data_IF_171506228734
#
_entry.id   IF_171506228734
#
_cell.length_a   1.000
_cell.length_b   1.000
_cell.length_c   1.000
_cell.angle_alpha   90.00
_cell.angle_beta   90.00
_cell.angle_gamma   90.00
#
_symmetry.space_group_name_H-M   'P 1'
#
loop_
_entity.id
_entity.type
_entity.pdbx_description
1 polymer ?
#
# COMPACT_ATOMS: atom_id res chain seq x y z
N UNK A 1 32.19 -27.26 -17.40
CA UNK A 1 30.96 -26.68 -16.84
C UNK A 1 30.93 -25.84 -15.84
N UNK A 2 30.87 -24.29 -16.17
CA UNK A 2 31.27 -23.16 -15.45
C UNK A 2 30.31 -23.35 -13.95
N UNK A 3 30.25 -23.50 -12.66
CA UNK A 3 29.90 -23.02 -11.62
C UNK A 3 29.45 -21.56 -12.03
N UNK A 4 28.29 -21.10 -12.62
CA UNK A 4 27.79 -19.82 -12.31
C UNK A 4 27.50 -19.68 -10.76
N UNK A 5 28.37 -19.69 -9.81
CA UNK A 5 28.16 -19.30 -8.25
C UNK A 5 27.45 -18.15 -8.15
N UNK A 6 26.59 -18.41 -6.98
CA UNK A 6 25.41 -17.79 -6.49
C UNK A 6 26.10 -16.14 -5.99
N UNK A 7 27.94 -16.04 -6.22
CA UNK A 7 27.91 -14.60 -5.71
C UNK A 7 27.87 -13.04 -6.83
N UNK A 8 27.46 -14.06 -7.88
CA UNK A 8 26.75 -13.06 -8.96
C UNK A 8 26.04 -12.30 -9.25
N UNK A 9 24.58 -13.17 -7.90
CA UNK A 9 23.37 -13.03 -8.25
C UNK A 9 23.29 -11.66 -6.84
N UNK A 10 24.03 -11.83 -6.38
CA UNK A 10 24.40 -10.94 -5.03
C UNK A 10 24.67 -9.35 -4.68
N UNK A 11 25.36 -9.35 -5.73
CA UNK A 11 25.90 -7.99 -6.91
C UNK A 11 25.06 -7.48 -7.82
N UNK A 12 24.21 -8.33 -8.32
CA UNK A 12 22.87 -7.68 -9.24
C UNK A 12 21.86 -7.33 -8.17
N UNK A 13 21.69 -7.56 -7.07
CA UNK A 13 20.84 -6.81 -6.07
C UNK A 13 20.42 -5.32 -5.69
N UNK A 14 19.58 -4.84 -5.90
CA UNK A 14 19.10 -3.51 -5.95
C UNK A 14 19.91 -3.04 -4.34
N UNK A 15 20.55 -1.64 -3.76
CA UNK A 15 20.26 -1.26 -2.27
C UNK A 15 19.38 -1.55 -1.79
N UNK A 16 17.79 -1.42 -2.25
CA UNK A 16 16.51 -1.36 -1.79
C UNK A 16 16.46 -2.96 -1.51
N UNK A 17 16.58 -3.74 -2.34
CA UNK A 17 16.25 -5.46 -2.05
C UNK A 17 17.63 -5.78 -0.80
N UNK A 18 18.89 -5.10 -0.72
CA UNK A 18 19.35 -5.41 0.51
C UNK A 18 19.15 -5.11 1.75
N UNK A 19 18.49 -3.29 1.86
CA UNK A 19 18.10 -2.94 3.33
C UNK A 19 17.03 -3.65 4.26
N UNK A 20 16.15 -3.93 3.40
CA UNK A 20 15.01 -4.70 3.89
C UNK A 20 14.84 -6.23 3.70
N UNK A 21 15.66 -7.07 3.58
CA UNK A 21 15.83 -8.44 2.86
C UNK A 21 15.03 -9.35 2.27
N UNK A 22 14.70 -8.19 1.14
CA UNK A 22 14.42 -8.86 -0.41
C UNK A 22 12.72 -7.76 0.07
N UNK A 23 12.32 -7.32 1.02
CA UNK A 23 11.30 -6.39 1.07
C UNK A 23 11.12 -5.07 0.51
N UNK A 24 9.90 -4.53 -0.35
CA UNK A 24 10.06 -3.65 -1.08
C UNK A 24 9.05 -2.69 -0.36
N UNK A 25 9.46 -1.36 0.52
CA UNK A 25 8.54 -0.68 1.17
C UNK A 25 7.86 0.20 0.61
N UNK A 26 6.59 0.74 0.73
CA UNK A 26 5.18 0.89 0.03
C UNK A 26 4.29 1.70 1.24
N UNK A 27 4.94 2.91 1.57
CA UNK A 27 3.74 3.90 2.11
C UNK A 27 2.20 3.74 1.65
N UNK A 28 1.43 3.40 2.27
CA UNK A 28 -0.03 2.84 2.23
C UNK A 28 -0.81 4.03 3.21
N UNK A 29 -1.41 5.00 2.89
CA UNK A 29 -3.09 5.41 3.72
C UNK A 29 -4.48 5.39 2.85
N UNK A 30 -5.74 5.05 4.05
CA UNK A 30 -6.21 4.99 3.93
C UNK A 30 -7.48 5.81 4.64
N UNK A 31 -8.52 6.08 3.80
CA UNK A 31 -9.64 6.69 4.48
C UNK A 31 -11.27 5.48 4.03
N UNK A 32 -11.90 6.42 5.09
CA UNK A 32 -12.95 4.68 5.39
C UNK A 32 -14.02 5.40 5.92
N UNK A 33 -15.16 4.63 5.83
CA UNK A 33 -16.73 4.66 6.36
C UNK A 33 -16.64 4.62 7.92
N UNK A 34 -15.80 4.14 8.53
CA UNK A 34 -15.45 3.38 9.60
C UNK A 34 -14.52 2.82 10.43
N UNK A 35 -14.39 2.11 11.39
CA UNK A 35 -12.66 1.50 11.77
C UNK A 35 -13.07 -0.03 11.45
N UNK A 36 -14.29 -0.61 11.03
CA UNK A 36 -14.29 -1.86 11.03
C UNK A 36 -14.12 -2.61 9.74
N UNK A 37 -12.65 -2.89 9.38
CA UNK A 37 -12.16 -3.41 7.84
C UNK A 37 -13.43 -4.25 7.36
N UNK A 38 -14.11 -5.10 8.49
CA UNK A 38 -14.66 -6.06 7.35
C UNK A 38 -16.28 -5.79 6.89
N UNK A 39 -16.68 -4.65 7.59
CA UNK A 39 -18.13 -4.37 7.22
C UNK A 39 -18.00 -2.55 6.41
N UNK A 40 -17.05 -2.05 6.86
CA UNK A 40 -16.77 -0.44 6.62
C UNK A 40 -16.09 0.05 5.22
N UNK A 41 -16.75 0.86 5.01
CA UNK A 41 -15.71 1.15 3.24
C UNK A 41 -15.04 1.39 3.43
N UNK A 42 -13.97 0.86 2.02
CA UNK A 42 -13.11 1.66 1.98
C UNK A 42 -13.65 2.92 0.52
N UNK A 43 -13.13 4.22 1.32
CA UNK A 43 -13.50 5.64 0.36
C UNK A 43 -12.07 5.78 -0.30
N UNK A 44 -10.78 5.84 0.42
CA UNK A 44 -9.98 6.31 -0.25
C UNK A 44 -8.89 5.45 -0.18
N UNK A 45 -7.44 5.13 -0.83
CA UNK A 45 -6.49 4.61 -0.72
C UNK A 45 -4.99 5.53 -1.52
N UNK A 46 -4.50 5.46 -0.92
CA UNK A 46 -3.21 5.95 -1.24
C UNK A 46 -1.87 5.18 -1.39
N UNK A 47 -1.07 5.43 -2.74
CA UNK A 47 0.31 5.00 -2.21
C UNK A 47 1.08 5.32 -2.75
N UNK A 48 2.30 5.17 -2.01
CA UNK A 48 3.86 5.99 -2.21
C UNK A 48 4.82 5.07 -2.40
N UNK A 49 5.45 5.11 -3.96
CA UNK A 49 6.29 4.42 -4.52
C UNK A 49 7.87 4.75 -4.27
N UNK A 50 8.84 4.33 -3.29
CA UNK A 50 9.92 4.81 -2.87
C UNK A 50 11.16 4.79 -4.07
N UNK A 51 12.11 4.85 -4.09
CA UNK A 51 13.12 5.09 -4.82
C UNK A 51 14.78 5.71 -3.61
N UNK A 52 15.94 5.09 -4.22
CA UNK A 52 16.79 5.53 -3.36
C UNK A 52 17.81 6.82 -4.40
N UNK A 53 18.19 7.86 -4.22
CA UNK A 53 19.05 8.33 -5.25
C UNK A 53 20.61 8.15 -5.20
N UNK A 54 21.54 8.50 -5.87
CA UNK A 54 23.11 8.19 -6.02
C UNK A 54 23.80 7.90 -4.69
N UNK A 55 23.34 8.65 -3.18
CA UNK A 55 24.03 8.71 -2.16
C UNK A 55 22.93 8.14 -1.07
N UNK A 56 22.21 7.46 -1.69
CA UNK A 56 21.20 5.67 -0.70
C UNK A 56 20.43 6.83 -0.12
N UNK A 57 19.82 7.99 -0.48
CA UNK A 57 18.97 8.61 0.48
C UNK A 57 17.21 8.18 -0.46
N UNK A 58 16.20 7.95 0.75
CA UNK A 58 15.32 7.79 0.27
C UNK A 58 14.52 9.02 0.10
N UNK A 59 13.94 8.84 -1.24
CA UNK A 59 13.23 9.97 -2.21
C UNK A 59 11.87 9.07 -2.68
N UNK A 60 10.72 9.70 -2.38
CA UNK A 60 9.26 9.20 -3.71
C UNK A 60 9.88 9.54 -4.60
N UNK A 61 9.51 8.11 -5.75
CA UNK A 61 9.45 8.11 -6.84
C UNK A 61 8.46 8.52 -7.66
N UNK A 62 7.27 7.80 -7.11
CA UNK A 62 5.95 7.83 -7.58
C UNK A 62 4.51 7.47 -6.59
N UNK A 63 3.80 8.22 -6.95
CA UNK A 63 2.40 8.49 -6.34
C UNK A 63 1.04 7.88 -6.75
N UNK A 64 0.19 7.02 -6.30
CA UNK A 64 -0.90 7.20 -6.57
C UNK A 64 -2.17 7.45 -6.06
N UNK A 65 -3.35 7.61 -5.75
CA UNK A 65 -4.35 7.71 -5.26
C UNK A 65 -5.67 7.19 -5.77
N UNK A 66 -6.69 6.85 -5.18
CA UNK A 66 -7.73 6.09 -5.76
C UNK A 66 -9.19 6.77 -4.84
N UNK A 67 -9.92 7.49 -5.49
CA UNK A 67 -11.25 7.40 -4.80
C UNK A 67 -12.13 6.28 -4.91
N UNK A 68 -12.22 5.66 -4.05
CA UNK A 68 -13.31 4.29 -4.31
C UNK A 68 -14.65 4.37 -3.59
N UNK A 69 -15.45 3.51 -4.53
CA UNK A 69 -16.86 3.68 -4.34
C UNK A 69 -16.88 2.63 -3.25
N UNK A 70 -18.64 2.94 -2.00
CA UNK A 70 -18.57 1.44 -1.23
C UNK A 70 -19.19 0.57 -1.63
N UNK A 71 -18.41 -0.56 -1.58
CA UNK A 71 -18.53 -1.95 -1.71
C UNK A 71 -20.08 -1.97 -1.75
N UNK A 72 -20.59 -2.98 -2.30
CA UNK A 72 -22.58 -3.27 -2.15
C UNK A 72 -22.52 -3.70 -0.38
N UNK A 73 -23.27 -3.19 0.30
CA UNK A 73 -23.67 -3.35 1.46
C UNK A 73 -22.92 -2.63 2.62
N UNK A 74 -21.74 -1.98 2.38
CA UNK A 74 -20.80 -1.57 3.20
C UNK A 74 -21.72 -0.09 4.09
N UNK A 75 -21.19 -0.35 5.61
CA UNK A 75 -21.44 0.42 5.98
C UNK A 75 -20.80 1.58 6.05
N UNK A 76 -21.62 2.78 6.28
CA UNK A 76 -20.56 4.04 6.41
C UNK A 76 -21.17 5.25 7.67
N UNK A 77 -20.53 4.85 9.01
CA UNK A 77 -20.29 5.73 9.91
C UNK A 77 -20.59 7.41 9.50
N UNK A 78 -21.43 7.82 10.30
CA UNK A 78 -21.56 9.48 9.93
C UNK A 78 -20.32 10.11 10.32
N UNK A 79 -20.11 9.62 11.77
CA UNK A 79 -18.37 10.07 12.19
C UNK A 79 -17.59 10.33 11.85
N UNK A 80 -17.22 8.85 10.82
CA UNK A 80 -16.18 8.56 9.78
C UNK A 80 -16.31 9.88 8.61
N UNK A 81 -17.79 9.74 8.46
CA UNK A 81 -17.66 10.98 6.79
C UNK A 81 -17.36 11.82 7.07
N UNK A 82 -17.82 12.70 8.81
CA UNK A 82 -17.71 14.10 9.43
C UNK A 82 -15.82 14.42 9.48
N UNK A 83 -15.56 13.31 10.13
CA UNK A 83 -13.97 13.36 10.37
C UNK A 83 -13.41 13.48 9.21
N UNK A 84 -13.86 12.85 8.35
CA UNK A 84 -12.73 12.42 7.01
C UNK A 84 -13.56 14.16 5.99
N UNK A 85 -14.70 14.79 5.87
CA UNK A 85 -14.99 15.27 4.87
C UNK A 85 -16.05 14.72 3.53
N UNK A 86 -15.29 13.26 3.57
CA UNK A 86 -15.65 12.64 2.55
C UNK A 86 -17.60 12.70 2.45
N UNK A 87 -17.83 12.97 1.28
CA UNK A 87 -19.10 12.35 0.72
C UNK A 87 -18.69 11.90 -0.23
N UNK A 88 -19.56 10.45 -0.33
CA UNK A 88 -19.40 9.56 -1.30
C UNK A 88 -20.59 9.66 -2.30
N UNK A 89 -21.22 10.79 -2.08
CA UNK A 89 -22.31 11.18 -2.85
C UNK A 89 -22.35 12.15 -4.12
N UNK A 90 -21.03 12.52 -3.68
CA UNK A 90 -20.96 14.21 -4.36
C UNK A 90 -20.84 14.00 -5.68
N UNK A 91 -21.48 14.73 -6.64
CA UNK A 91 -21.47 14.28 -8.23
C UNK A 91 -20.09 14.07 -8.56
N UNK A 92 -19.04 15.27 -8.38
CA UNK A 92 -17.92 14.92 -8.73
C UNK A 92 -16.74 13.77 -8.10
N UNK A 93 -17.02 13.16 -7.04
CA UNK A 93 -16.61 12.28 -6.37
C UNK A 93 -16.97 11.22 -7.37
N UNK A 94 -18.15 11.19 -7.32
CA UNK A 94 -18.75 9.53 -8.18
C UNK A 94 -18.08 9.53 -9.69
N UNK A 95 -17.70 11.06 -10.66
CA UNK A 95 -17.11 10.41 -11.86
C UNK A 95 -15.53 10.12 -11.42
N UNK A 96 -15.13 9.87 -10.41
CA UNK A 96 -13.56 9.68 -10.26
C UNK A 96 -13.34 9.17 -9.16
N UNK A 97 -14.24 8.26 -8.67
CA UNK A 97 -14.45 7.20 -8.07
C UNK A 97 -14.68 5.58 -8.46
N UNK A 98 -13.42 5.02 -8.52
CA UNK A 98 -13.53 3.41 -9.17
C UNK A 98 -13.83 2.47 -8.10
N UNK A 99 -14.66 1.13 -8.76
CA UNK A 99 -14.82 -0.10 -7.76
C UNK A 99 -12.75 -0.17 -6.63
N UNK A 100 -13.13 -1.13 -6.10
CA UNK A 100 -12.39 -1.46 -5.19
C UNK A 100 -11.29 -2.33 -5.55
N UNK A 101 -11.58 -3.10 -6.59
CA UNK A 101 -10.52 -4.21 -7.53
C UNK A 101 -10.18 -3.32 -8.90
N UNK A 102 -10.60 -2.03 -9.37
CA UNK A 102 -9.46 -1.58 -10.23
C UNK A 102 -9.01 -0.69 -9.57
N UNK A 103 -9.40 -0.39 -8.16
CA UNK A 103 -8.29 0.99 -7.50
C UNK A 103 -7.32 -0.10 -7.08
N UNK A 104 -7.01 -1.39 -6.25
CA UNK A 104 -6.11 -1.93 -5.76
C UNK A 104 -4.91 -2.65 -7.30
N UNK A 105 -6.08 -3.13 -8.18
CA UNK A 105 -5.33 -3.34 -9.47
C UNK A 105 -4.23 -2.18 -10.41
N UNK A 106 -4.90 -1.57 -9.75
CA UNK A 106 -4.04 -0.06 -10.52
C UNK A 106 -2.70 0.19 -9.46
N UNK A 107 -2.83 -0.01 -8.23
CA UNK A 107 -1.84 -0.08 -7.41
C UNK A 107 -1.03 -0.82 -6.81
N UNK A 108 -1.67 -2.20 -7.28
CA UNK A 108 -0.87 -3.67 -7.12
C UNK A 108 0.18 -3.45 -8.81
N UNK A 109 0.00 -3.00 -9.39
CA UNK A 109 0.35 -2.72 -11.13
C UNK A 109 1.84 -2.52 -10.85
N UNK A 110 1.62 -0.88 -10.15
CA UNK A 110 2.59 0.11 -10.21
C UNK A 110 4.10 -0.71 -8.74
N UNK A 111 2.99 -1.46 -7.79
CA UNK A 111 4.10 -1.78 -6.88
C UNK A 111 4.71 -2.76 -7.43
N UNK A 112 4.42 -3.92 -8.19
CA UNK A 112 4.60 -5.02 -8.99
C UNK A 112 5.51 -4.81 -10.14
N UNK A 113 5.52 -3.04 -10.73
CA UNK A 113 6.78 -2.99 -11.47
C UNK A 113 7.68 -2.24 -10.26
N UNK A 114 7.43 -1.37 -9.52
CA UNK A 114 9.12 -1.12 -8.41
C UNK A 114 9.20 -2.12 -8.07
N UNK A 115 9.02 -3.52 -7.99
CA UNK A 115 9.53 -4.59 -6.90
C UNK A 115 10.34 -5.57 -8.12
N UNK A 116 9.55 -5.06 -9.84
CA UNK A 116 10.49 -6.10 -10.21
C UNK A 116 11.92 -5.21 -10.79
N UNK A 117 12.03 -3.93 -11.09
CA UNK A 117 12.35 -2.99 -11.01
C UNK A 117 13.99 -2.91 -9.88
N UNK A 118 13.66 -3.09 -8.63
CA UNK A 118 14.07 -3.04 -7.39
C UNK A 118 14.80 -4.99 -7.18
N UNK A 119 14.61 -5.72 -7.54
CA UNK A 119 14.89 -7.02 -7.81
C UNK A 119 14.39 -7.44 -5.50
N UNK A 120 13.07 -6.86 -5.55
CA UNK A 120 12.41 -7.11 -4.37
C UNK A 120 11.21 -8.63 -4.36
N UNK A 121 11.15 -9.30 -3.54
CA UNK A 121 10.08 -10.43 -3.35
C UNK A 121 9.09 -10.23 -3.17
N UNK A 122 8.77 -9.37 -2.44
CA UNK A 122 7.25 -9.07 -1.53
C UNK A 122 7.28 -7.76 -1.51
N UNK A 123 6.01 -6.93 -1.46
CA UNK A 123 5.95 -5.60 -0.74
C UNK A 123 5.64 -5.48 0.67
N UNK A 124 6.05 -4.90 1.84
CA UNK A 124 5.83 -4.11 2.68
C UNK A 124 5.09 -3.41 3.34
N UNK A 125 3.97 -3.14 3.71
CA UNK A 125 3.16 -1.68 3.60
C UNK A 125 3.89 -0.67 5.18
N UNK A 126 3.99 0.50 5.01
CA UNK A 126 4.68 1.37 5.66
C UNK A 126 3.23 2.54 6.34
N UNK A 127 2.90 2.71 7.10
CA UNK A 127 1.69 3.40 7.98
C UNK A 127 1.89 3.92 9.14
N UNK A 128 1.05 4.94 9.23
CA UNK A 128 0.82 5.63 10.74
C UNK A 128 -0.31 4.42 11.73
N UNK A 129 0.25 3.64 12.16
CA UNK A 129 -0.88 2.20 12.83
C UNK A 129 -1.27 1.83 11.88
N UNK A 130 -0.04 1.38 11.14
CA UNK A 130 -0.15 0.55 9.95
C UNK A 130 -1.06 -0.74 9.71
N UNK A 131 -1.68 -1.63 10.98
CA UNK A 131 -2.39 -2.74 10.73
C UNK A 131 -3.74 -2.04 10.63
N UNK A 132 -4.75 -0.93 10.81
CA UNK A 132 -5.59 -0.19 10.49
C UNK A 132 -5.91 -0.56 9.24
N UNK A 133 -4.40 0.07 7.95
CA UNK A 133 -4.33 0.05 6.78
C UNK A 133 -4.39 -1.21 5.91
N UNK A 134 -3.62 -1.75 6.50
CA UNK A 134 -3.26 -3.24 6.33
C UNK A 134 -4.54 -4.30 6.23
N UNK A 135 -5.49 -4.19 7.48
CA UNK A 135 -6.73 -4.46 7.22
C UNK A 135 -7.52 -4.09 6.40
N UNK A 136 -7.97 -2.96 6.34
CA UNK A 136 -8.86 -2.26 5.10
C UNK A 136 -8.26 -3.04 3.84
N UNK A 137 -6.74 -2.63 3.26
CA UNK A 137 -6.50 -3.64 2.20
C UNK A 137 -6.94 -4.79 2.39
N UNK A 138 -6.62 -5.66 2.89
CA UNK A 138 -7.02 -6.98 3.19
C UNK A 138 -8.36 -7.53 2.91
N UNK A 139 -9.57 -6.67 3.77
CA UNK A 139 -10.48 -7.01 3.62
C UNK A 139 -11.14 -7.04 1.93
N UNK A 140 -10.92 -5.22 1.83
CA UNK A 140 -10.63 -5.43 0.00
C UNK A 140 -10.24 -6.36 -0.82
N UNK A 141 -8.88 -6.93 -0.72
CA UNK A 141 -8.78 -8.09 -1.20
C UNK A 141 -9.48 -9.14 -1.72
N UNK A 142 -9.95 -9.36 -0.09
CA UNK A 142 -10.78 -10.37 0.19
C UNK A 142 -11.85 -10.43 -0.85
N UNK A 143 -12.90 -9.15 -0.47
CA UNK A 143 -13.87 -9.13 -1.51
C UNK A 143 -14.10 -8.98 -2.87
N UNK A 144 -13.01 -9.05 -3.86
CA UNK A 144 -12.79 -8.66 -4.76
C UNK A 144 -11.66 -9.80 -5.30
N UNK A 145 -11.82 -10.55 -4.37
CA UNK A 145 -10.84 -11.87 -4.67
C UNK A 145 -9.49 -11.79 -5.45
N UNK A 146 -8.77 -10.83 -5.17
CA UNK A 146 -7.77 -10.51 -5.88
C UNK A 146 -6.63 -11.46 -5.73
N UNK A 147 -6.17 -12.73 -6.64
CA UNK A 147 -5.24 -13.41 -6.28
C UNK A 147 -3.85 -12.85 -6.14
N UNK A 148 -3.28 -11.79 -6.99
CA UNK A 148 -2.29 -11.45 -6.90
C UNK A 148 -1.67 -10.26 -5.60
N UNK A 149 -1.99 -10.19 -5.02
CA UNK A 149 -1.54 -9.38 -3.68
C UNK A 149 -0.01 -9.26 -3.97
N UNK A 150 0.19 -7.92 -4.06
CA UNK A 150 2.30 -8.22 -3.96
C UNK A 150 2.58 -7.57 -2.10
N UNK A 151 1.81 -6.94 -1.39
CA UNK A 151 1.85 -6.76 -0.27
C UNK A 151 2.19 -8.62 0.94
N UNK A 152 2.98 -7.94 1.83
CA UNK A 152 2.89 -9.29 2.92
C UNK A 152 1.78 -9.16 3.65
N UNK A 153 1.10 -10.19 4.14
CA UNK A 153 0.01 -10.34 4.88
C UNK A 153 -0.50 -9.83 6.13
N UNK A 154 0.82 -9.77 6.95
CA UNK A 154 0.33 -9.15 8.30
C UNK A 154 1.66 -8.63 8.92
N UNK A 155 2.77 -8.56 8.12
CA UNK A 155 3.96 -7.51 8.46
C UNK A 155 4.11 -6.21 7.72
N UNK A 156 4.34 -5.16 8.92
CA UNK A 156 4.28 -3.70 8.10
C UNK A 156 5.34 -2.72 9.00
N UNK A 157 5.52 -1.55 8.29
CA UNK A 157 6.70 -1.03 9.08
C UNK A 157 5.67 0.72 9.64
N UNK A 158 5.97 0.07 10.90
CA UNK A 158 4.53 1.67 11.74
C UNK A 158 5.63 2.82 11.80
N UNK A 159 4.98 3.38 11.32
CA UNK A 159 5.68 5.19 11.61
C UNK A 159 5.64 5.50 13.01
N UNK A 160 4.42 4.77 13.65
CA UNK A 160 4.27 5.46 15.03
C UNK A 160 5.60 5.07 16.00
N UNK A 161 5.58 3.47 15.44
CA UNK A 161 6.75 2.87 16.94
C UNK A 161 8.12 3.78 16.05
N UNK A 162 8.38 4.12 15.07
CA UNK A 162 9.62 4.26 13.77
C UNK A 162 9.77 5.84 14.51
N UNK A 163 8.69 6.55 14.57
CA UNK A 163 9.01 7.57 14.93
C UNK A 163 9.49 8.33 16.68
N UNK A 164 8.48 7.24 17.49
CA UNK A 164 8.92 6.92 18.59
C UNK A 164 10.34 6.55 19.20
N UNK A 165 11.08 5.59 18.19
CA UNK A 165 12.24 5.27 18.14
C UNK A 165 13.27 6.49 17.85
N UNK A 166 13.28 7.23 16.66
CA UNK A 166 14.12 8.07 16.16
C UNK A 166 13.79 9.94 16.75
N UNK A 167 12.48 9.94 17.56
CA UNK A 167 13.05 11.47 17.54
C UNK A 167 12.25 11.33 19.65
N UNK A 168 11.64 10.37 20.41
CA UNK A 168 11.69 10.09 21.51
C UNK A 168 12.93 10.07 22.49
#
# INVERSE_FOLDING_TARGET
>A
MPLETEVDKREMQSTIAKRFRGYYPVVVDVETGGFNAATDALLEIAAVILKTDEKGLWQIDQSINRHVNPFEGANLDPAALEFTGIDPHHPFRKQIAVDEKTALNDIFKLIRNAMKKHHCKRAILVGHNPSFDLGFLNAAVERCRIKRNPFHPFSTFDTVTLGGLAYG
#
